data_IF_119271285958
#
_entry.id   IF_119271285958
#
_cell.length_a   1.000
_cell.length_b   1.000
_cell.length_c   1.000
_cell.angle_alpha   90.00
_cell.angle_beta   90.00
_cell.angle_gamma   90.00
#
_symmetry.space_group_name_H-M   'P 1'
#
loop_
_entity.id
_entity.type
_entity.pdbx_description
1 polymer ?
#
# COMPACT_ATOMS: atom_id res chain seq x y z
N UNK A 1 7.45 1.12 22.12
CA UNK A 1 8.20 2.46 21.88
C UNK A 1 7.19 2.61 20.59
N UNK A 2 7.63 2.63 19.47
CA UNK A 2 6.78 2.98 18.04
C UNK A 2 5.64 3.84 18.28
N UNK A 3 4.79 2.61 19.37
CA UNK A 3 3.46 3.27 19.54
C UNK A 3 3.36 4.18 20.33
N UNK A 4 4.01 4.41 21.20
CA UNK A 4 4.01 5.59 21.97
C UNK A 4 4.55 7.12 21.50
N UNK A 5 5.83 7.10 20.47
CA UNK A 5 5.89 8.43 19.55
C UNK A 5 4.98 8.36 18.46
N UNK A 6 4.58 7.58 17.62
CA UNK A 6 3.72 7.99 16.96
C UNK A 6 2.14 7.34 16.77
N UNK A 7 1.55 7.48 18.49
CA UNK A 7 0.33 7.47 18.39
C UNK A 7 -0.39 6.29 17.56
N UNK A 8 0.10 5.33 17.23
CA UNK A 8 -0.08 4.38 16.44
C UNK A 8 -0.98 3.00 17.88
N UNK A 9 -1.81 2.23 17.57
CA UNK A 9 -1.56 1.16 18.74
C UNK A 9 -0.87 0.33 18.59
N UNK A 10 -0.48 -0.21 19.84
CA UNK A 10 0.39 -1.58 19.59
C UNK A 10 -0.58 -2.95 20.28
N UNK A 11 -0.26 -3.72 19.23
CA UNK A 11 -0.95 -5.02 19.83
C UNK A 11 0.26 -6.09 19.77
N UNK A 12 -0.14 -7.41 20.73
CA UNK A 12 1.04 -8.65 20.72
C UNK A 12 0.39 -9.28 21.35
N UNK A 13 1.27 -10.57 21.79
CA UNK A 13 0.40 -11.95 21.87
C UNK A 13 1.59 -12.96 22.40
N UNK A 14 1.48 -13.98 22.40
CA UNK A 14 2.48 -14.91 23.48
C UNK A 14 3.31 -15.26 22.17
N UNK A 15 4.90 -16.32 22.56
CA UNK A 15 5.65 -16.47 21.19
C UNK A 15 5.45 -18.05 21.73
N UNK A 16 6.18 -18.85 21.19
CA UNK A 16 6.19 -20.11 21.12
C UNK A 16 7.00 -20.58 22.26
N UNK A 17 8.10 -19.88 22.56
CA UNK A 17 9.22 -19.87 23.81
C UNK A 17 8.55 -20.00 24.77
N UNK A 18 7.34 -18.94 25.27
CA UNK A 18 6.50 -18.63 26.60
C UNK A 18 5.63 -20.02 27.10
N UNK A 19 5.26 -20.27 25.61
CA UNK A 19 4.70 -22.01 25.58
C UNK A 19 5.29 -23.09 26.17
N UNK A 20 6.54 -23.10 25.37
CA UNK A 20 7.77 -23.92 26.36
C UNK A 20 8.13 -24.14 26.88
N UNK A 21 8.27 -23.07 27.58
CA UNK A 21 9.13 -22.79 28.67
C UNK A 21 8.14 -23.02 30.36
N UNK A 22 7.12 -23.76 29.98
CA UNK A 22 6.15 -24.74 30.72
C UNK A 22 6.59 -26.04 30.54
N UNK A 23 7.07 -26.55 29.71
CA UNK A 23 7.83 -27.65 29.70
C UNK A 23 6.92 -28.33 28.47
N UNK A 24 7.74 -29.00 27.48
CA UNK A 24 7.50 -29.49 26.41
C UNK A 24 6.04 -30.65 26.33
N UNK A 25 5.30 -30.35 27.08
CA UNK A 25 3.79 -30.98 27.38
C UNK A 25 2.82 -30.48 27.00
N UNK A 26 1.53 -31.51 27.00
CA UNK A 26 -0.11 -31.21 26.81
C UNK A 26 -0.35 -30.25 28.37
N UNK A 27 0.03 -30.68 29.34
CA UNK A 27 0.00 -30.19 30.54
C UNK A 27 0.71 -29.10 30.42
N UNK A 28 1.42 -28.63 30.16
CA UNK A 28 2.96 -27.26 30.04
C UNK A 28 2.04 -26.32 28.78
N UNK A 29 1.38 -26.86 28.20
CA UNK A 29 0.46 -25.82 27.25
C UNK A 29 -0.64 -25.35 27.92
N UNK A 30 -1.35 -26.07 28.48
CA UNK A 30 -2.56 -25.61 29.54
C UNK A 30 -2.05 -24.75 30.19
N UNK A 31 -1.01 -25.28 31.29
CA UNK A 31 -0.16 -24.34 32.19
C UNK A 31 0.52 -23.10 31.75
N UNK A 32 0.89 -22.81 30.33
CA UNK A 32 1.25 -21.56 29.79
C UNK A 32 -0.52 -20.64 29.37
N UNK A 33 -1.33 -21.53 28.99
CA UNK A 33 -2.56 -20.12 28.47
C UNK A 33 -3.35 -20.04 30.23
N UNK A 34 -3.02 -20.51 30.88
CA UNK A 34 -3.43 -19.97 32.00
C UNK A 34 -2.99 -19.13 33.25
N UNK A 35 -1.77 -19.44 32.65
CA UNK A 35 -1.12 -18.39 33.36
C UNK A 35 -0.87 -17.18 32.82
N UNK A 36 -1.16 -17.07 30.92
CA UNK A 36 -0.73 -16.04 30.15
C UNK A 36 -2.56 -15.26 30.42
N UNK A 37 -3.49 -15.92 30.51
CA UNK A 37 -5.03 -15.32 31.19
C UNK A 37 -5.33 -14.87 32.36
N UNK A 38 -4.48 -15.54 33.40
CA UNK A 38 -4.29 -14.81 34.79
C UNK A 38 -3.36 -13.26 34.57
N UNK A 39 -2.54 -13.17 33.89
CA UNK A 39 -1.98 -12.04 34.11
C UNK A 39 -2.35 -10.75 33.32
N UNK A 40 -3.19 -11.14 32.27
CA UNK A 40 -3.36 -10.44 31.65
C UNK A 40 -5.38 -9.98 31.53
N UNK A 41 -5.60 -10.75 32.73
CA UNK A 41 -7.40 -10.57 32.52
C UNK A 41 -7.67 -9.18 32.56
N UNK A 42 -8.76 -8.80 31.83
CA UNK A 42 -8.84 -7.84 31.17
C UNK A 42 -8.47 -6.31 30.06
N UNK A 43 -7.81 -7.70 29.59
CA UNK A 43 -7.28 -7.20 28.39
C UNK A 43 -7.92 -8.26 27.13
N UNK A 44 -7.44 -8.26 25.91
CA UNK A 44 -7.52 -8.62 24.80
C UNK A 44 -6.86 -10.20 24.46
N UNK A 45 -7.05 -11.27 25.46
CA UNK A 45 -6.86 -12.68 25.38
C UNK A 45 -6.35 -13.19 24.20
N UNK A 46 -5.21 -13.61 23.71
CA UNK A 46 -4.90 -14.11 22.28
C UNK A 46 -4.23 -15.53 22.27
N UNK A 47 -4.31 -16.79 22.41
CA UNK A 47 -3.42 -18.15 22.93
C UNK A 47 -2.93 -18.44 21.64
N UNK A 48 -1.84 -18.78 21.27
CA UNK A 48 -0.99 -19.33 20.38
C UNK A 48 -1.08 -20.61 20.28
N UNK A 49 -1.95 -21.55 19.42
CA UNK A 49 -1.94 -23.12 19.63
C UNK A 49 -1.36 -23.64 18.44
N UNK A 50 -0.54 -23.26 18.05
CA UNK A 50 -0.35 -24.30 17.56
C UNK A 50 1.79 -24.80 17.53
N UNK A 51 1.93 -24.24 18.97
CA UNK A 51 3.38 -24.63 19.64
C UNK A 51 3.87 -26.16 19.24
N UNK A 52 2.60 -27.46 19.78
CA UNK A 52 3.19 -28.88 19.46
C UNK A 52 2.00 -29.40 18.23
N UNK A 53 0.48 -28.86 18.51
CA UNK A 53 -0.35 -29.54 17.33
C UNK A 53 -1.82 -29.01 17.84
N UNK A 54 -2.00 -27.70 16.43
CA UNK A 54 -3.16 -27.15 16.49
C UNK A 54 -3.99 -27.66 17.02
N UNK A 55 -4.87 -28.65 16.60
CA UNK A 55 -6.31 -29.54 16.49
C UNK A 55 -6.45 -30.29 17.70
N UNK A 56 -5.22 -31.42 18.16
CA UNK A 56 -5.19 -32.43 19.46
C UNK A 56 -4.73 -31.85 20.49
N UNK A 57 -4.45 -30.54 20.68
CA UNK A 57 -3.44 -30.03 21.43
C UNK A 57 -3.72 -28.58 21.81
N UNK A 58 -3.22 -27.53 21.07
CA UNK A 58 -3.46 -26.19 21.43
C UNK A 58 -5.05 -25.77 21.43
N UNK A 59 -5.76 -26.47 20.18
CA UNK A 59 -6.92 -25.82 20.64
C UNK A 59 -7.44 -26.55 21.37
N UNK A 60 -7.69 -27.32 22.00
CA UNK A 60 -8.40 -28.03 23.10
C UNK A 60 -7.74 -27.77 24.53
N UNK A 61 -6.27 -27.35 24.74
CA UNK A 61 -6.11 -26.57 25.83
C UNK A 61 -6.54 -24.95 25.76
N UNK A 62 -6.55 -24.27 24.73
CA UNK A 62 -7.16 -23.22 24.88
C UNK A 62 -8.80 -22.94 25.20
N UNK A 63 -9.75 -24.52 24.46
CA UNK A 63 -11.13 -24.26 24.88
C UNK A 63 -11.17 -24.08 26.47
N UNK A 64 -10.16 -24.96 27.05
CA UNK A 64 -10.16 -25.55 28.41
C UNK A 64 -9.85 -24.53 28.90
N UNK A 65 -9.19 -23.40 28.53
CA UNK A 65 -8.61 -22.98 29.84
C UNK A 65 -9.47 -21.72 29.70
N UNK A 66 -9.61 -20.83 28.52
CA UNK A 66 -11.10 -20.40 28.21
C UNK A 66 -12.49 -20.53 29.46
N UNK A 67 -12.77 -21.89 29.38
CA UNK A 67 -13.78 -22.17 30.03
C UNK A 67 -13.50 -22.20 31.52
N UNK A 68 -11.85 -22.47 31.83
CA UNK A 68 -11.57 -22.83 33.51
C UNK A 68 -11.52 -21.10 33.94
N UNK A 69 -11.57 -19.97 32.95
CA UNK A 69 -11.17 -18.89 34.01
C UNK A 69 -12.35 -17.98 33.12
N UNK A 70 -13.59 -18.30 33.00
CA UNK A 70 -14.86 -17.81 32.37
C UNK A 70 -14.95 -16.75 31.50
N UNK A 71 -13.72 -17.43 30.29
CA UNK A 71 -13.65 -16.69 29.37
C UNK A 71 -14.77 -17.07 27.99
N UNK A 72 -15.92 -16.27 27.55
CA UNK A 72 -16.88 -16.89 26.76
C UNK A 72 -16.97 -15.76 26.12
N UNK A 73 -18.32 -15.76 24.79
CA UNK A 73 -19.18 -14.61 24.38
C UNK A 73 -18.80 -13.23 25.01
N UNK A 74 -19.41 -12.98 25.79
CA UNK A 74 -19.38 -12.00 26.90
C UNK A 74 -18.57 -11.26 27.29
N UNK A 75 -17.09 -12.30 27.26
CA UNK A 75 -15.91 -11.46 27.68
C UNK A 75 -15.69 -9.96 26.84
N UNK A 76 -16.11 -8.82 27.31
CA UNK A 76 -15.79 -7.57 27.08
C UNK A 76 -14.60 -6.71 26.40
N UNK A 77 -13.21 -7.52 26.16
CA UNK A 77 -12.20 -7.04 25.96
C UNK A 77 -11.96 -7.79 24.89
N UNK A 78 -12.89 -9.02 24.30
CA UNK A 78 -12.28 -9.56 22.90
C UNK A 78 -11.16 -11.04 23.66
N UNK A 79 -11.34 -12.06 23.02
CA UNK A 79 -10.57 -13.41 23.04
C UNK A 79 -10.29 -13.87 21.49
N UNK A 80 -9.32 -14.69 21.30
CA UNK A 80 -9.01 -15.58 20.41
C UNK A 80 -7.91 -16.43 20.26
N UNK A 81 -7.64 -17.18 19.47
CA UNK A 81 -6.63 -17.77 19.11
C UNK A 81 -5.51 -17.60 17.57
N UNK A 82 -4.45 -17.96 17.76
CA UNK A 82 -3.74 -17.67 16.54
C UNK A 82 -3.33 -18.80 16.37
N UNK A 83 -2.82 -18.66 15.08
CA UNK A 83 -2.22 -19.70 13.79
C UNK A 83 -1.09 -18.95 13.25
N UNK A 84 -0.14 -19.41 13.34
CA UNK A 84 1.47 -19.09 13.04
C UNK A 84 2.23 -19.91 12.06
N UNK A 85 1.89 -21.36 11.91
CA UNK A 85 2.49 -22.54 10.79
C UNK A 85 1.03 -23.10 10.23
N UNK A 86 1.43 -24.01 9.54
CA UNK A 86 0.78 -25.02 8.49
C UNK A 86 -0.28 -24.56 7.72
N UNK A 87 -1.01 -25.15 7.06
CA UNK A 87 -2.20 -24.89 6.23
C UNK A 87 -3.05 -23.80 6.38
N UNK A 88 -2.81 -22.52 7.03
CA UNK A 88 -3.73 -21.65 7.61
C UNK A 88 -5.54 -21.94 6.92
N UNK A 89 -5.27 -21.62 5.51
CA UNK A 89 -6.94 -21.92 5.34
C UNK A 89 -7.70 -23.15 5.94
N UNK A 90 -7.27 -24.31 5.82
CA UNK A 90 -8.04 -26.08 6.25
C UNK A 90 -7.68 -25.53 7.58
N UNK A 91 -6.92 -25.07 8.32
CA UNK A 91 -6.74 -25.11 9.40
C UNK A 91 -7.90 -23.92 10.30
N UNK A 92 -7.87 -22.65 9.94
CA UNK A 92 -9.11 -21.89 10.23
C UNK A 92 -10.11 -22.48 10.39
N UNK A 93 -11.00 -23.07 9.30
CA UNK A 93 -12.11 -23.48 9.03
C UNK A 93 -12.54 -24.84 9.92
N UNK A 94 -11.02 -25.70 10.46
CA UNK A 94 -11.21 -26.86 11.09
C UNK A 94 -11.94 -26.12 12.91
N UNK A 95 -10.78 -25.11 13.14
CA UNK A 95 -10.81 -24.33 14.25
C UNK A 95 -11.75 -23.74 14.74
N UNK A 96 -12.55 -22.71 13.45
CA UNK A 96 -14.20 -22.36 13.28
C UNK A 96 -15.01 -23.31 14.10
N UNK A 97 -14.59 -24.40 13.46
CA UNK A 97 -16.07 -24.94 13.88
C UNK A 97 -15.90 -26.00 14.97
N UNK A 98 -14.53 -26.46 15.28
CA UNK A 98 -14.71 -26.87 16.66
C UNK A 98 -14.81 -25.80 17.83
N UNK A 99 -14.61 -24.72 17.98
CA UNK A 99 -14.37 -23.54 18.50
C UNK A 99 -16.21 -23.12 19.07
N UNK A 100 -17.12 -23.21 17.64
CA UNK A 100 -18.50 -22.59 17.76
C UNK A 100 -19.34 -24.20 18.20
N UNK A 101 -18.99 -25.42 18.09
CA UNK A 101 -19.19 -26.71 18.61
C UNK A 101 -18.99 -26.55 20.00
N UNK A 102 -17.97 -25.77 20.70
CA UNK A 102 -17.59 -25.38 22.00
C UNK A 102 -18.63 -24.11 22.57
N UNK A 103 -19.26 -23.37 22.07
CA UNK A 103 -19.89 -22.21 22.08
C UNK A 103 -18.90 -21.42 22.36
N UNK A 104 -18.16 -20.78 21.75
CA UNK A 104 -16.70 -19.95 21.84
C UNK A 104 -17.26 -19.36 20.22
N UNK A 105 -18.37 -18.30 19.73
CA UNK A 105 -18.93 -18.08 18.10
C UNK A 105 -17.79 -16.83 18.59
N UNK A 106 -17.46 -15.97 19.47
CA UNK A 106 -17.14 -14.34 19.46
C UNK A 106 -15.69 -14.92 19.56
N UNK A 107 -15.03 -16.15 19.56
CA UNK A 107 -13.66 -16.44 19.73
C UNK A 107 -13.00 -15.96 18.13
N UNK A 108 -11.39 -15.25 18.25
CA UNK A 108 -11.46 -14.71 16.93
C UNK A 108 -10.53 -15.18 16.64
N UNK A 109 -9.95 -15.95 15.68
CA UNK A 109 -8.81 -16.42 14.54
C UNK A 109 -8.22 -15.56 14.04
N UNK A 110 -7.12 -15.79 14.51
CA UNK A 110 -5.97 -14.73 14.14
C UNK A 110 -4.75 -15.93 13.27
N UNK A 111 -4.57 -15.08 12.16
CA UNK A 111 -3.30 -15.41 11.20
C UNK A 111 -2.17 -14.77 11.31
N UNK A 112 -0.91 -15.26 11.27
CA UNK A 112 0.43 -14.57 11.14
C UNK A 112 1.54 -15.79 10.58
N UNK A 113 2.73 -15.35 10.42
CA UNK A 113 3.44 -15.83 9.76
C UNK A 113 3.79 -15.20 8.18
N UNK A 114 4.74 -14.78 7.81
CA UNK A 114 5.07 -14.55 6.44
C UNK A 114 3.59 -13.92 5.73
N UNK A 115 2.63 -13.47 5.87
CA UNK A 115 1.73 -12.99 5.56
C UNK A 115 1.83 -11.91 4.48
N UNK A 116 1.41 -11.78 3.21
CA UNK A 116 1.42 -10.77 2.93
C UNK A 116 0.06 -10.47 2.06
N UNK A 117 0.10 -9.06 1.34
CA UNK A 117 -1.16 -9.06 0.43
C UNK A 117 -1.79 -10.31 -0.28
N UNK A 118 -0.99 -11.25 -1.58
CA UNK A 118 -1.31 -11.87 -2.27
C UNK A 118 -1.73 -13.44 -1.60
N UNK A 119 -0.70 -13.90 -0.22
CA UNK A 119 -1.20 -14.51 0.62
C UNK A 119 -2.46 -14.53 1.21
N UNK A 120 -3.14 -13.26 1.14
CA UNK A 120 -4.17 -12.85 2.11
C UNK A 120 -5.38 -13.28 1.59
N UNK A 121 -4.89 -12.48 -0.05
CA UNK A 121 -6.10 -12.59 -0.75
C UNK A 121 -6.45 -14.44 -1.04
N UNK A 122 -5.56 -14.68 -1.45
CA UNK A 122 -5.90 -16.19 -1.63
C UNK A 122 -5.95 -17.02 -0.39
N UNK A 123 -6.14 -17.18 0.79
CA UNK A 123 -6.19 -17.23 2.29
C UNK A 123 -8.20 -16.99 1.80
N UNK A 124 -8.69 -15.63 1.91
CA UNK A 124 -10.26 -15.55 1.73
C UNK A 124 -10.63 -15.72 0.55
N UNK A 125 -9.99 -16.37 -0.53
CA UNK A 125 -10.54 -17.04 -2.13
C UNK A 125 -10.66 -18.31 -1.64
N UNK A 126 -9.83 -19.01 -0.85
CA UNK A 126 -9.98 -20.38 -0.41
C UNK A 126 -11.08 -20.49 0.70
N UNK A 127 -12.04 -19.35 1.31
CA UNK A 127 -12.74 -19.74 2.12
C UNK A 127 -12.02 -19.70 3.72
N UNK A 128 -10.56 -19.48 3.87
CA UNK A 128 -10.47 -19.47 5.33
C UNK A 128 -11.40 -18.83 6.03
N UNK A 129 -11.31 -19.22 7.68
CA UNK A 129 -12.28 -18.33 8.75
C UNK A 129 -11.54 -17.74 9.73
N UNK A 130 -10.46 -16.39 8.76
CA UNK A 130 -9.74 -15.97 9.49
C UNK A 130 -10.05 -14.72 9.56
N UNK A 131 -10.22 -13.84 11.02
CA UNK A 131 -10.76 -12.65 11.37
C UNK A 131 -9.86 -12.00 11.31
N UNK A 132 -8.60 -11.95 11.74
CA UNK A 132 -7.50 -11.10 11.92
C UNK A 132 -6.27 -11.30 11.10
N UNK A 133 -5.28 -10.66 10.31
CA UNK A 133 -4.10 -10.74 9.82
C UNK A 133 -3.19 -10.03 10.54
N UNK A 134 -1.98 -11.06 11.08
CA UNK A 134 -0.75 -10.39 11.54
C UNK A 134 0.15 -9.98 10.29
N UNK A 135 0.51 -8.65 9.68
CA UNK A 135 1.36 -8.63 8.69
C UNK A 135 2.83 -7.87 9.37
N UNK A 136 3.81 -8.82 9.35
CA UNK A 136 5.31 -8.49 10.06
C UNK A 136 6.15 -7.54 8.46
N UNK A 137 6.66 -8.80 8.26
CA UNK A 137 7.98 -8.54 7.28
C UNK A 137 7.45 -7.90 6.28
N UNK A 138 6.20 -7.85 5.33
CA UNK A 138 5.84 -7.82 4.37
C UNK A 138 5.42 -6.10 4.62
N UNK A 139 5.39 -5.82 5.54
CA UNK A 139 5.03 -4.03 6.01
C UNK A 139 6.05 -3.50 6.33
N UNK A 140 6.66 -3.92 7.31
CA UNK A 140 8.05 -3.63 7.60
C UNK A 140 9.22 -2.93 6.54
N UNK A 141 9.48 -4.00 6.14
CA UNK A 141 10.49 -3.92 4.96
C UNK A 141 9.86 -3.53 3.28
N UNK A 142 8.61 -3.27 3.10
CA UNK A 142 7.96 -2.53 1.92
C UNK A 142 8.45 -3.34 1.04
N UNK A 143 8.34 -5.17 1.30
CA UNK A 143 8.66 -6.36 0.71
C UNK A 143 8.41 -6.20 -1.10
N UNK A 144 7.02 -5.39 -1.50
CA UNK A 144 7.16 -5.54 -2.69
C UNK A 144 7.70 -4.44 -3.11
N UNK A 145 8.14 -3.06 -2.61
CA UNK A 145 9.43 -1.93 -3.16
C UNK A 145 9.63 -1.44 -1.94
N UNK A 146 11.00 -2.05 -1.80
CA UNK A 146 11.63 -1.75 -0.58
C UNK A 146 12.00 0.01 -0.87
N UNK A 147 12.34 0.49 -1.95
CA UNK A 147 13.38 1.42 -2.50
C UNK A 147 12.27 2.42 -3.40
N UNK A 148 11.53 3.56 -3.03
CA UNK A 148 11.84 4.67 -4.14
C UNK A 148 12.78 4.57 -5.08
N UNK A 149 12.65 4.12 -6.15
CA UNK A 149 13.83 4.67 -7.44
C UNK A 149 13.94 6.14 -7.84
N UNK A 150 13.97 7.05 -7.10
CA UNK A 150 14.03 8.12 -7.29
C UNK A 150 15.27 8.52 -7.53
N UNK A 151 15.72 9.64 -8.82
CA UNK A 151 16.35 9.84 -9.65
C UNK A 151 16.38 11.33 -9.88
N UNK A 152 17.57 11.77 -9.05
CA UNK A 152 17.34 13.80 -9.78
C UNK A 152 18.12 13.99 -11.10
N UNK A 153 17.33 14.57 -11.96
CA UNK A 153 17.63 14.53 -13.56
C UNK A 153 18.13 15.93 -14.06
N UNK A 154 18.82 16.38 -14.32
CA UNK A 154 19.40 17.62 -14.80
C UNK A 154 18.52 17.82 -16.07
N UNK A 155 17.17 19.19 -16.29
CA UNK A 155 16.28 19.21 -17.30
C UNK A 155 16.37 19.98 -17.97
N UNK A 156 16.76 21.80 -17.48
CA UNK A 156 17.08 22.68 -17.88
C UNK A 156 18.37 23.78 -17.19
N UNK A 157 19.27 24.04 -18.01
CA UNK A 157 20.38 25.04 -18.01
C UNK A 157 20.28 26.14 -18.62
N UNK A 158 20.35 27.55 -17.85
CA UNK A 158 20.23 28.89 -17.99
C UNK A 158 19.21 29.01 -19.37
N UNK A 159 17.81 28.72 -18.68
CA UNK A 159 16.39 28.76 -19.65
C UNK A 159 16.18 27.39 -21.05
N UNK A 160 17.43 27.00 -21.19
CA UNK A 160 17.57 25.92 -22.69
C UNK A 160 16.95 24.47 -21.90
N UNK A 161 16.44 24.00 -22.54
CA UNK A 161 16.06 22.42 -22.22
C UNK A 161 17.13 21.61 -22.18
N UNK A 162 17.09 20.42 -21.71
CA UNK A 162 18.40 19.71 -21.77
C UNK A 162 18.24 18.52 -21.12
N UNK A 163 18.54 16.98 -21.92
CA UNK A 163 18.27 15.70 -21.40
C UNK A 163 18.78 15.07 -21.52
N UNK A 164 19.39 13.98 -21.09
CA UNK A 164 19.81 12.97 -21.30
C UNK A 164 19.56 11.90 -22.20
N UNK A 165 20.03 11.43 -23.83
CA UNK A 165 19.70 10.66 -24.46
C UNK A 165 19.72 9.10 -24.02
N UNK A 166 19.52 7.98 -24.05
CA UNK A 166 19.74 6.40 -23.45
C UNK A 166 19.08 5.61 -24.58
N UNK A 167 19.99 4.87 -24.73
CA UNK A 167 19.33 3.42 -25.23
C UNK A 167 18.26 3.33 -25.24
N UNK A 168 18.33 3.44 -23.48
CA UNK A 168 17.15 2.59 -22.51
C UNK A 168 15.95 3.94 -22.46
N UNK A 169 14.97 3.28 -23.79
CA UNK A 169 13.78 4.75 -23.38
C UNK A 169 13.21 4.91 -22.44
N UNK A 170 12.77 4.10 -21.33
CA UNK A 170 12.29 4.17 -19.57
C UNK A 170 13.57 5.29 -18.87
N UNK A 171 14.50 4.99 -19.52
CA UNK A 171 15.60 6.17 -18.73
C UNK A 171 15.54 7.80 -19.57
N UNK A 172 15.47 7.77 -20.77
CA UNK A 172 14.80 8.72 -21.14
C UNK A 172 14.44 9.95 -20.04
N UNK A 173 14.47 10.95 -20.19
CA UNK A 173 14.02 12.01 -19.38
C UNK A 173 12.86 13.26 -20.41
N UNK A 174 12.25 13.83 -20.02
CA UNK A 174 11.85 15.03 -20.40
C UNK A 174 12.62 16.00 -20.47
N UNK A 175 12.69 17.13 -21.69
CA UNK A 175 13.66 18.38 -21.23
C UNK A 175 12.53 19.57 -20.34
N UNK A 176 13.30 20.26 -20.17
CA UNK A 176 11.95 21.64 -19.96
C UNK A 176 12.09 21.81 -18.15
N UNK A 177 11.39 22.90 -18.22
CA UNK A 177 10.77 23.23 -16.92
C UNK A 177 9.53 22.89 -16.93
N UNK A 178 9.82 21.72 -16.06
CA UNK A 178 8.08 21.19 -16.40
C UNK A 178 7.21 21.20 -15.49
N UNK A 179 5.63 21.06 -15.65
CA UNK A 179 4.09 20.91 -14.63
C UNK A 179 3.45 19.61 -14.47
N UNK A 180 3.10 18.95 -13.51
CA UNK A 180 2.24 17.95 -14.35
C UNK A 180 1.06 18.13 -13.49
N UNK A 181 0.01 18.16 -14.10
CA UNK A 181 -1.47 18.32 -14.02
C UNK A 181 -1.99 16.87 -13.74
N UNK A 182 -2.88 16.75 -12.20
CA UNK A 182 -3.31 15.88 -12.45
C UNK A 182 -5.20 15.68 -12.58
N UNK A 183 -5.82 15.31 -13.50
CA UNK A 183 -6.97 15.70 -13.82
C UNK A 183 -7.94 14.67 -13.29
N UNK A 184 -8.71 15.27 -12.82
CA UNK A 184 -10.22 14.02 -12.25
C UNK A 184 -10.97 14.69 -13.42
N UNK A 185 -12.63 13.78 -13.30
CA UNK A 185 -13.39 13.98 -13.68
C UNK A 185 -14.60 14.26 -12.73
N UNK A 186 -15.22 14.84 -12.95
CA UNK A 186 -16.15 15.95 -12.04
C UNK A 186 -17.65 15.17 -11.11
N UNK A 187 -17.95 14.40 -12.09
CA UNK A 187 -18.92 13.16 -12.26
C UNK A 187 -19.33 12.02 -13.08
N UNK A 188 -20.09 10.97 -12.31
CA UNK A 188 -20.56 11.17 -11.07
C UNK A 188 -20.12 10.87 -9.94
N UNK A 189 -18.66 10.25 -9.76
CA UNK A 189 -17.48 10.80 -8.69
C UNK A 189 -16.20 11.10 -9.01
N UNK A 190 -15.92 11.89 -8.13
CA UNK A 190 -14.56 12.54 -8.31
C UNK A 190 -13.64 11.62 -8.87
N UNK A 191 -12.99 11.10 -9.78
CA UNK A 191 -12.22 10.20 -9.96
C UNK A 191 -11.10 10.68 -11.01
N UNK A 192 -9.80 10.59 -10.55
CA UNK A 192 -8.52 10.16 -11.25
C UNK A 192 -8.73 9.54 -12.66
N UNK A 193 -8.18 10.88 -13.64
CA UNK A 193 -8.28 9.83 -15.08
C UNK A 193 -7.06 10.11 -15.75
N UNK A 194 -6.05 10.75 -15.41
CA UNK A 194 -4.93 10.94 -16.05
C UNK A 194 -4.24 12.19 -15.62
N UNK A 195 -2.93 12.01 -15.64
CA UNK A 195 -1.71 12.82 -15.34
C UNK A 195 -1.41 13.27 -16.82
N UNK A 196 -1.00 14.83 -16.77
CA UNK A 196 -0.81 15.38 -18.34
C UNK A 196 0.88 16.05 -17.46
N UNK A 197 2.12 16.05 -18.13
CA UNK A 197 3.16 16.83 -18.63
C UNK A 197 3.47 17.52 -19.27
N UNK A 198 3.62 19.03 -19.10
CA UNK A 198 3.76 20.48 -19.93
C UNK A 198 5.05 20.87 -19.59
N UNK A 199 5.36 21.83 -19.92
CA UNK A 199 6.13 22.81 -20.27
C UNK A 199 5.49 23.63 -18.90
N UNK A 200 6.02 24.66 -18.34
CA UNK A 200 5.30 25.84 -17.45
C UNK A 200 5.15 26.69 -18.33
N UNK A 201 4.15 27.43 -18.44
CA UNK A 201 3.59 28.27 -19.50
C UNK A 201 3.34 28.10 -20.89
N UNK A 202 3.37 27.01 -21.50
CA UNK A 202 3.54 26.42 -22.92
C UNK A 202 1.62 26.61 -23.16
N UNK A 203 1.07 26.43 -23.99
CA UNK A 203 -0.56 26.15 -24.41
C UNK A 203 -1.31 25.24 -23.79
N UNK A 204 -0.27 24.05 -23.52
CA UNK A 204 -0.69 22.54 -22.90
C UNK A 204 -1.55 23.65 -21.03
N UNK A 205 -0.04 23.92 -20.32
CA UNK A 205 -0.20 24.47 -19.34
C UNK A 205 -1.34 25.74 -18.90
N UNK A 206 -1.73 26.58 -19.78
CA UNK A 206 -2.42 27.93 -19.95
C UNK A 206 -3.85 27.15 -20.11
N UNK A 207 -4.02 26.00 -21.08
CA UNK A 207 -5.17 25.67 -21.43
C UNK A 207 -6.12 24.51 -20.19
N UNK A 208 -5.10 23.95 -19.65
CA UNK A 208 -5.67 23.19 -18.11
C UNK A 208 -5.53 24.13 -17.19
N UNK A 209 -4.96 25.09 -16.89
CA UNK A 209 -5.16 25.70 -16.03
C UNK A 209 -6.70 27.04 -16.54
N UNK A 210 -7.13 27.15 -16.88
CA UNK A 210 -7.91 27.71 -16.97
C UNK A 210 -9.60 27.46 -17.36
N UNK A 211 -9.10 25.68 -17.34
CA UNK A 211 -10.33 24.73 -17.58
C UNK A 211 -10.80 24.63 -18.50
N UNK A 212 -10.21 25.20 -19.97
CA UNK A 212 -10.73 25.20 -20.88
C UNK A 212 -10.40 23.36 -21.78
N UNK A 213 -11.38 23.50 -22.88
CA UNK A 213 -11.42 21.90 -23.56
C UNK A 213 -9.56 22.22 -24.13
N UNK A 214 -9.27 20.68 -24.29
CA UNK A 214 -8.16 20.70 -24.72
C UNK A 214 -8.32 19.14 -25.21
N UNK A 215 -7.55 18.58 -26.23
CA UNK A 215 -7.29 17.51 -27.03
C UNK A 215 -5.48 16.96 -26.43
N UNK A 216 -5.68 15.88 -26.26
CA UNK A 216 -3.96 15.32 -25.56
C UNK A 216 -3.74 13.66 -26.38
N UNK A 217 -2.69 14.11 -26.52
CA UNK A 217 -2.42 12.37 -27.30
C UNK A 217 -1.30 11.42 -26.31
N UNK A 218 -1.51 10.62 -26.66
CA UNK A 218 -0.58 9.74 -26.32
C UNK A 218 0.84 9.78 -26.87
N UNK A 219 2.18 10.04 -25.94
CA UNK A 219 3.61 9.98 -26.46
C UNK A 219 3.79 9.36 -27.93
N UNK A 220 3.60 7.69 -27.29
CA UNK A 220 3.72 6.83 -28.44
C UNK A 220 2.84 6.53 -29.84
N UNK A 221 1.65 6.33 -29.01
CA UNK A 221 0.58 6.18 -29.98
C UNK A 221 -0.15 7.26 -30.46
N UNK A 222 -0.31 7.77 -31.31
CA UNK A 222 -0.84 8.99 -31.77
C UNK A 222 -2.71 8.92 -32.29
N UNK A 223 -2.70 7.83 -32.30
CA UNK A 223 -4.11 7.60 -32.37
C UNK A 223 -4.62 7.22 -31.14
N UNK A 224 -4.21 6.98 -30.42
CA UNK A 224 -4.75 6.99 -28.76
C UNK A 224 -4.85 8.63 -28.46
N UNK A 225 -6.31 9.16 -28.26
CA UNK A 225 -6.05 10.91 -27.85
C UNK A 225 -7.25 10.50 -26.65
N UNK A 226 -7.21 11.42 -25.76
CA UNK A 226 -7.90 11.99 -24.79
C UNK A 226 -8.61 13.69 -25.17
N UNK A 227 -10.06 13.74 -24.60
CA UNK A 227 -10.40 15.18 -25.02
C UNK A 227 -11.27 15.66 -23.88
N UNK A 228 -10.37 16.51 -22.91
CA UNK A 228 -10.86 17.01 -21.75
C UNK A 228 -11.83 18.44 -22.18
N UNK A 229 -13.49 17.97 -22.03
CA UNK A 229 -13.97 19.15 -22.06
C UNK A 229 -14.40 20.59 -21.09
N UNK A 230 -14.56 21.50 -21.37
CA UNK A 230 -14.51 22.91 -20.47
C UNK A 230 -15.83 22.17 -19.41
N UNK A 231 -15.46 22.47 -18.68
CA UNK A 231 -16.98 22.07 -17.08
C UNK A 231 -17.07 20.83 -17.04
N UNK A 232 -16.31 19.80 -17.23
CA UNK A 232 -16.23 18.08 -17.21
C UNK A 232 -15.09 17.38 -16.35
N UNK A 233 -14.30 18.67 -16.06
CA UNK A 233 -12.73 18.31 -15.39
C UNK A 233 -12.59 19.45 -14.44
N UNK A 234 -11.57 18.75 -13.26
CA UNK A 234 -10.93 19.58 -12.79
C UNK A 234 -9.72 18.89 -12.85
N UNK A 235 -8.53 20.20 -12.35
CA UNK A 235 -7.09 20.38 -12.55
C UNK A 235 -6.41 20.71 -11.72
N UNK A 236 -5.35 19.83 -11.28
CA UNK A 236 -4.65 20.00 -9.87
C UNK A 236 -3.19 19.56 -10.13
N UNK A 237 -2.35 20.71 -9.90
CA UNK A 237 -0.58 20.70 -10.22
C UNK A 237 -0.18 19.65 -9.00
N UNK A 238 0.65 18.73 -9.48
CA UNK A 238 1.21 17.88 -8.36
C UNK A 238 2.26 18.63 -7.77
N UNK A 239 3.41 19.01 -8.06
CA UNK A 239 4.23 19.80 -7.96
C UNK A 239 4.17 20.67 -6.79
N UNK A 240 4.79 20.59 -5.81
CA UNK A 240 4.44 21.64 -4.92
C UNK A 240 5.66 22.40 -4.59
N UNK A 241 6.12 23.49 -4.10
CA UNK A 241 7.35 24.25 -3.42
C UNK A 241 7.00 23.89 -2.13
N UNK A 242 8.27 22.75 -1.72
CA UNK A 242 8.80 22.24 -0.20
C UNK A 242 9.95 23.26 0.18
N UNK A 243 11.01 24.00 -0.55
CA UNK A 243 12.02 25.10 0.00
C UNK A 243 11.76 25.61 -1.47
N UNK A 244 12.08 26.66 -0.32
CA UNK A 244 12.53 28.28 -1.09
C UNK A 244 13.99 28.86 -0.41
N UNK A 245 14.62 29.44 -0.73
CA UNK A 245 16.03 30.17 -0.02
C UNK A 245 16.48 29.08 1.02
N UNK A 246 16.54 28.08 0.56
CA UNK A 246 17.19 27.54 2.00
C UNK A 246 16.08 26.95 3.03
N UNK A 247 14.69 27.23 2.88
CA UNK A 247 14.21 27.04 4.09
C UNK A 247 12.77 26.13 4.01
N UNK A 248 12.46 25.54 4.69
CA UNK A 248 10.95 24.74 4.16
C UNK A 248 10.14 25.65 4.30
N UNK A 249 9.06 25.55 2.94
CA UNK A 249 8.08 26.49 2.88
C UNK A 249 6.80 25.78 3.45
N UNK A 250 6.70 24.13 3.57
CA UNK A 250 5.60 23.24 4.25
C UNK A 250 5.64 22.67 5.56
N UNK A 251 4.50 23.02 5.90
CA UNK A 251 4.63 22.14 7.35
C UNK A 251 4.82 20.83 7.80
N UNK A 252 5.30 20.21 8.29
CA UNK A 252 5.72 18.59 8.75
C UNK A 252 4.39 18.40 9.42
N UNK A 253 3.75 17.75 8.22
CA UNK A 253 2.53 16.57 8.59
C UNK A 253 2.72 15.08 9.60
N UNK A 254 1.56 15.34 10.38
CA UNK A 254 1.94 14.13 11.18
C UNK A 254 1.72 12.69 10.58
N UNK A 255 1.82 11.97 11.39
CA UNK A 255 1.43 10.08 10.36
C UNK A 255 0.22 10.29 10.37
N UNK A 256 -0.75 10.64 11.26
CA UNK A 256 -2.07 10.57 10.90
C UNK A 256 -2.28 11.20 9.70
N UNK A 257 -2.12 13.04 9.30
CA UNK A 257 -2.13 13.50 8.00
C UNK A 257 -2.07 12.63 7.24
N UNK A 258 -0.53 12.28 7.10
CA UNK A 258 0.06 11.67 6.07
C UNK A 258 -1.14 10.17 5.50
N UNK A 259 -1.62 9.39 6.41
CA UNK A 259 -2.86 8.39 6.45
C UNK A 259 -4.16 8.54 5.59
N UNK A 260 -4.38 9.96 6.42
CA UNK A 260 -5.86 10.68 5.66
C UNK A 260 -5.58 10.83 4.41
N UNK A 261 -4.74 11.96 3.89
CA UNK A 261 -4.38 12.48 2.78
C UNK A 261 -4.16 11.15 1.87
N UNK A 262 -2.84 9.80 2.26
CA UNK A 262 -2.70 8.61 1.18
C UNK A 262 -4.05 7.90 1.53
N UNK A 263 -5.36 7.90 2.19
CA UNK A 263 -6.49 7.45 1.78
C UNK A 263 -7.55 8.22 0.83
N UNK A 264 -7.54 9.29 1.12
CA UNK A 264 -8.28 10.15 0.29
C UNK A 264 -7.87 10.13 -0.83
N UNK A 265 -6.34 10.45 -1.42
CA UNK A 265 -5.92 10.30 -2.72
C UNK A 265 -6.37 8.57 -3.55
N UNK A 266 -6.08 7.61 -2.77
CA UNK A 266 -5.95 6.08 -2.99
C UNK A 266 -7.90 6.23 -3.26
N UNK A 267 -8.77 6.68 -2.92
CA UNK A 267 -10.36 6.59 -2.88
C UNK A 267 -10.40 7.28 -4.31
N UNK A 268 -9.84 8.24 -4.48
CA UNK A 268 -9.90 8.72 -6.03
C UNK A 268 -9.65 7.69 -6.79
N UNK A 269 -9.08 6.85 -6.91
CA UNK A 269 -8.52 5.77 -8.13
C UNK A 269 -9.79 5.23 -8.28
N UNK A 270 -9.99 4.24 -9.76
CA UNK A 270 -11.41 3.08 -9.85
C UNK A 270 -10.42 1.92 -9.47
N UNK A 271 -11.24 1.21 -9.23
CA UNK A 271 -11.54 -0.33 -8.58
C UNK A 271 -10.57 -1.15 -9.56
N UNK A 272 -10.43 -0.93 -10.59
CA UNK A 272 -9.85 -1.73 -11.79
C UNK A 272 -8.36 -1.12 -11.60
N UNK A 273 -8.00 0.50 -11.29
CA UNK A 273 -6.28 0.69 -11.06
C UNK A 273 -6.07 0.29 -9.73
N UNK A 274 -6.92 -0.22 -8.68
CA UNK A 274 -6.48 -0.50 -7.47
C UNK A 274 -6.52 -2.66 -7.21
N UNK A 275 -7.24 -2.90 -8.14
CA UNK A 275 -6.30 -4.20 -8.54
C UNK A 275 -5.46 -4.34 -7.81
N UNK A 276 -4.81 -5.63 -7.19
CA UNK A 276 -3.48 -6.80 -6.94
C UNK A 276 -2.96 -7.03 -7.76
N UNK A 277 -3.62 -7.77 -8.94
CA UNK A 277 -3.30 -8.59 -9.89
C UNK A 277 -4.12 -8.22 -11.31
N UNK A 278 -3.12 -7.89 -12.24
CA UNK A 278 -3.17 -7.05 -13.66
C UNK A 278 -4.16 -5.93 -13.36
N UNK A 279 -3.69 -4.61 -12.61
CA UNK A 279 -4.17 -3.60 -12.43
C UNK A 279 -4.64 -2.54 -13.48
N UNK A 280 -5.41 -1.97 -13.81
CA UNK A 280 -5.95 -1.36 -15.29
C UNK A 280 -4.40 -0.02 -15.22
N UNK A 281 -3.63 0.07 -16.05
CA UNK A 281 -2.92 0.97 -16.34
C UNK A 281 -3.41 2.73 -16.55
N UNK A 282 -2.69 3.66 -15.43
CA UNK A 282 -3.29 4.96 -14.90
C UNK A 282 -2.59 5.80 -15.78
N UNK A 283 -3.08 6.31 -17.00
CA UNK A 283 -2.32 7.25 -18.23
C UNK A 283 -1.57 7.87 -17.31
N UNK A 284 -0.65 8.29 -18.09
CA UNK A 284 0.58 9.46 -18.17
C UNK A 284 0.41 10.23 -19.33
N UNK A 285 0.35 11.05 -20.00
CA UNK A 285 0.67 11.72 -21.05
C UNK A 285 1.69 12.98 -20.96
N UNK A 286 1.78 13.32 -22.16
CA UNK A 286 2.79 14.71 -21.98
C UNK A 286 2.28 15.71 -23.56
N UNK A 287 2.51 16.91 -22.94
CA UNK A 287 2.13 17.90 -24.11
C UNK A 287 2.71 17.82 -25.29
N UNK A 288 1.92 18.34 -26.58
CA UNK A 288 3.07 18.22 -27.63
C UNK A 288 4.06 19.11 -27.84
N UNK A 289 4.11 20.04 -26.96
CA UNK A 289 5.05 21.15 -27.11
C UNK A 289 6.46 20.69 -26.34
N UNK A 290 6.34 19.82 -25.12
CA UNK A 290 7.15 18.76 -24.58
C UNK A 290 7.72 17.90 -25.19
N UNK A 291 6.96 17.23 -25.99
CA UNK A 291 6.96 15.80 -26.95
C UNK A 291 7.99 16.51 -28.44
N UNK A 292 7.62 17.81 -28.84
CA UNK A 292 8.34 18.63 -30.01
C UNK A 292 9.85 18.49 -29.55
N UNK A 293 9.72 19.68 -28.09
CA UNK A 293 10.90 19.91 -27.52
C UNK A 293 11.57 18.68 -27.40
N UNK A 294 11.21 17.31 -27.16
CA UNK A 294 12.04 16.20 -26.69
C UNK A 294 12.83 15.56 -27.80
N UNK A 295 11.71 15.87 -28.77
CA UNK A 295 12.42 14.92 -30.66
C UNK A 295 13.38 16.28 -31.23
N UNK A 296 12.94 17.40 -31.10
CA UNK A 296 14.37 18.51 -31.31
C UNK A 296 15.35 18.21 -31.16
N UNK A 297 15.71 17.85 -29.68
CA UNK A 297 16.63 17.77 -28.94
C UNK A 297 17.21 16.31 -29.79
N UNK A 298 16.73 15.08 -29.75
CA UNK A 298 17.03 14.12 -30.28
C UNK A 298 17.60 14.25 -31.42
N UNK A 299 17.08 14.87 -32.43
CA UNK A 299 17.15 14.98 -33.77
C UNK A 299 18.67 15.70 -34.08
N UNK A 300 18.35 16.74 -33.65
CA UNK A 300 20.12 17.35 -33.37
C UNK A 300 20.92 16.45 -32.66
N UNK A 301 20.74 15.87 -31.57
CA UNK A 301 22.17 15.35 -31.06
C UNK A 301 22.37 14.02 -31.52
N UNK A 302 21.22 13.51 -32.48
CA UNK A 302 21.97 11.85 -33.09
C UNK A 302 22.78 12.63 -34.88
N UNK A 303 21.81 13.65 -34.91
CA UNK A 303 22.90 14.66 -36.72
C UNK A 303 23.95 14.86 -35.93
N UNK A 304 24.80 15.61 -34.67
CA UNK A 304 25.56 16.06 -34.39
C UNK A 304 26.25 14.89 -33.74
N UNK A 305 26.20 13.61 -33.67
CA UNK A 305 26.61 12.34 -33.38
C UNK A 305 27.21 11.41 -34.61
N UNK A 306 26.38 11.77 -35.39
CA UNK A 306 26.28 10.83 -36.89
C UNK A 306 27.86 11.53 -38.04
N UNK A 307 27.70 12.85 -37.57
CA UNK A 307 28.86 14.03 -38.06
C UNK A 307 29.89 14.24 -37.35
N UNK A 308 30.31 13.78 -35.81
CA UNK A 308 31.27 13.50 -35.18
C UNK A 308 31.97 12.45 -36.10
N UNK A 309 32.98 13.12 -36.12
CA UNK A 309 34.81 12.17 -36.48
C UNK A 309 35.60 12.71 -35.87
N UNK A 310 36.37 12.00 -35.04
CA UNK A 310 37.83 12.04 -34.65
C UNK A 310 39.05 12.04 -35.53
#
# INVERSE_FOLDING_TARGET
LTGNIFGCGSTGTMAHSFVSSFGCTVEGEHKAFDAYIKTHLGENLILLIDTYNTLKCGLLNAIRTFKENGIDDNYPYGYGVRLDSGDLAYLSVEVRKILDENGLHNCKIFATNSLDEYLISDLERQGACIDCYGVGDAIATSKAAPCFGNVYKLVQLDGKPVMKMSEDRAKMINPGFQRTWRISKNYPEELFKIDVTCLRGDLTDRTISEGKTITLYDEIDRFKYKTLVEGEYTAQPLQIQVMKDGKRCVEQRSLAEKKAFYNDRLSHFSQSEKRLINPHFFKVDISDELLDTKLSIIERLVKEIEEFTI
#
